data_IF_233382305895
#
_entry.id   IF_233382305895
#
_cell.length_a   1.000
_cell.length_b   1.000
_cell.length_c   1.000
_cell.angle_alpha   90.00
_cell.angle_beta   90.00
_cell.angle_gamma   90.00
#
_symmetry.space_group_name_H-M   'P 1'
#
loop_
_entity.id
_entity.type
_entity.pdbx_description
1 polymer ?
#
# COMPACT_ATOMS: atom_id res chain seq x y z
N UNK A 1 -7.15 -48.50 16.43
CA UNK A 1 -6.27 -47.87 16.89
C UNK A 1 -4.92 -47.26 15.43
N UNK A 2 -4.66 -47.90 14.59
CA UNK A 2 -3.86 -47.56 13.37
C UNK A 2 -4.29 -46.64 12.99
N UNK A 3 -5.73 -46.21 12.51
CA UNK A 3 -6.38 -44.58 11.96
C UNK A 3 -5.68 -43.49 12.94
N UNK A 4 -5.64 -43.38 13.98
CA UNK A 4 -5.47 -42.51 15.43
C UNK A 4 -3.90 -42.17 14.91
N UNK A 5 -2.75 -43.05 15.24
CA UNK A 5 -1.30 -42.43 14.75
C UNK A 5 -1.46 -42.03 13.33
N UNK A 6 -1.68 -42.52 12.26
CA UNK A 6 -1.71 -41.90 11.07
C UNK A 6 -2.50 -40.72 11.12
N UNK A 7 -3.12 -40.74 11.57
CA UNK A 7 -4.03 -38.81 11.83
C UNK A 7 -2.92 -37.81 12.55
N UNK A 8 -2.50 -38.61 13.79
CA UNK A 8 -1.68 -37.55 14.72
C UNK A 8 -0.28 -37.19 14.17
N UNK A 9 0.20 -38.50 13.03
CA UNK A 9 1.15 -38.24 12.44
C UNK A 9 1.39 -37.39 11.49
N UNK A 10 -0.11 -37.10 10.48
CA UNK A 10 -0.06 -36.33 9.48
C UNK A 10 -0.47 -34.76 10.32
N UNK A 11 -0.84 -34.63 11.29
CA UNK A 11 -1.34 -33.54 11.90
C UNK A 11 -0.15 -33.02 12.57
N UNK A 12 1.18 -33.75 13.03
CA UNK A 12 2.66 -33.47 13.57
C UNK A 12 3.00 -32.68 12.20
N UNK A 13 3.33 -33.41 11.39
CA UNK A 13 3.88 -33.16 10.35
C UNK A 13 3.52 -31.72 9.45
N UNK A 14 2.10 -31.59 9.26
CA UNK A 14 1.28 -30.40 9.19
C UNK A 14 1.12 -29.20 9.85
N UNK A 15 1.63 -29.38 11.24
CA UNK A 15 1.85 -28.37 12.27
C UNK A 15 3.24 -28.13 12.06
N UNK A 16 4.72 -28.57 12.06
CA UNK A 16 6.07 -28.88 12.09
C UNK A 16 6.07 -27.86 10.69
N UNK A 17 5.58 -28.36 9.70
CA UNK A 17 5.54 -27.44 8.37
C UNK A 17 5.16 -26.19 8.33
N UNK A 18 3.79 -25.80 8.85
CA UNK A 18 3.92 -24.48 9.11
C UNK A 18 4.51 -23.76 10.43
N UNK A 19 4.75 -24.60 11.33
CA UNK A 19 6.09 -23.97 11.80
C UNK A 19 7.66 -23.39 11.52
N UNK A 20 7.88 -23.91 10.20
CA UNK A 20 9.38 -23.58 9.53
C UNK A 20 8.87 -22.76 8.87
N UNK A 21 7.14 -23.26 8.11
CA UNK A 21 7.31 -21.80 6.91
C UNK A 21 7.21 -20.27 7.97
N UNK A 22 6.47 -20.44 8.83
CA UNK A 22 6.71 -19.39 9.92
C UNK A 22 8.08 -18.86 10.21
N UNK A 23 8.85 -19.41 10.85
CA UNK A 23 10.24 -19.01 11.21
C UNK A 23 11.40 -18.78 10.06
N UNK A 24 10.80 -18.97 9.01
CA UNK A 24 11.67 -18.99 7.54
C UNK A 24 11.13 -17.39 7.39
N UNK A 25 9.75 -17.04 6.97
CA UNK A 25 9.55 -15.85 6.76
C UNK A 25 9.73 -14.61 7.83
N UNK A 26 9.47 -14.90 8.94
CA UNK A 26 9.94 -14.33 9.93
C UNK A 26 11.49 -13.83 10.49
N UNK A 27 12.32 -15.17 10.42
CA UNK A 27 13.49 -14.86 10.05
C UNK A 27 14.31 -14.51 9.08
N UNK A 28 13.40 -14.17 7.52
CA UNK A 28 13.93 -13.06 6.87
C UNK A 28 13.60 -11.99 6.80
N UNK A 29 12.42 -11.66 7.22
CA UNK A 29 12.10 -10.31 7.51
C UNK A 29 13.20 -9.80 8.37
N UNK A 30 13.53 -10.18 9.59
CA UNK A 30 14.37 -9.86 10.52
C UNK A 30 15.82 -9.73 9.76
N UNK A 31 16.11 -10.47 8.68
CA UNK A 31 17.38 -10.49 8.33
C UNK A 31 17.26 -9.70 7.04
N UNK A 32 16.02 -8.78 6.53
CA UNK A 32 16.61 -7.95 5.89
C UNK A 32 16.09 -6.57 6.30
N UNK A 33 15.44 -6.47 7.74
CA UNK A 33 15.89 -5.67 8.32
C UNK A 33 17.13 -4.57 8.98
N UNK A 34 17.66 -6.39 9.80
CA UNK A 34 18.66 -6.25 9.92
C UNK A 34 19.95 -6.06 9.35
N UNK A 35 19.91 -6.04 7.72
CA UNK A 35 20.92 -5.44 6.37
C UNK A 35 20.38 -4.39 6.45
N UNK A 36 19.57 -3.83 6.48
CA UNK A 36 18.75 -2.41 6.10
C UNK A 36 19.62 -1.58 7.26
N UNK A 37 19.31 -1.92 8.78
CA UNK A 37 19.91 -1.20 9.64
C UNK A 37 21.65 -1.17 9.80
N UNK A 38 22.38 -2.14 9.68
CA UNK A 38 23.58 -2.51 9.89
C UNK A 38 24.17 -1.76 8.38
N UNK A 39 23.95 -2.06 7.51
CA UNK A 39 24.56 -1.11 6.27
C UNK A 39 23.69 0.09 6.10
N UNK A 40 22.95 0.74 6.19
CA UNK A 40 22.45 1.83 6.41
C UNK A 40 22.80 2.77 7.73
N UNK A 41 22.98 2.12 9.20
CA UNK A 41 23.34 3.21 9.79
C UNK A 41 24.40 4.42 9.90
N UNK A 42 25.85 3.62 9.55
CA UNK A 42 26.76 4.33 9.14
C UNK A 42 26.76 5.35 7.72
N UNK A 43 25.61 6.01 6.82
CA UNK A 43 25.52 6.77 6.00
C UNK A 43 24.55 7.46 6.17
N UNK A 44 23.43 6.95 7.42
CA UNK A 44 22.58 7.97 8.15
C UNK A 44 23.22 9.23 8.57
N UNK A 45 22.83 10.48 7.78
CA UNK A 45 23.09 11.73 8.35
C UNK A 45 21.99 12.44 8.41
N UNK A 46 21.77 13.62 9.59
CA UNK A 46 20.92 14.47 9.29
C UNK A 46 20.89 15.76 8.10
N UNK A 47 21.97 15.66 7.21
CA UNK A 47 22.05 16.43 6.15
C UNK A 47 21.28 15.44 5.22
N UNK A 48 21.68 14.07 4.81
CA UNK A 48 21.12 13.16 4.31
C UNK A 48 19.36 13.19 4.00
N UNK A 49 18.86 13.64 5.10
CA UNK A 49 17.50 13.62 5.51
C UNK A 49 16.91 15.36 4.92
N UNK A 50 17.14 15.81 5.25
CA UNK A 50 17.20 17.28 5.58
C UNK A 50 17.50 18.31 4.15
N UNK A 51 18.61 17.95 3.36
CA UNK A 51 19.14 18.55 1.95
C UNK A 51 18.48 17.69 0.62
N UNK A 52 18.02 18.56 0.05
CA UNK A 52 17.71 18.36 -1.33
C UNK A 52 19.00 17.58 -2.15
N UNK A 53 19.42 16.78 -2.95
CA UNK A 53 19.79 16.77 -4.22
C UNK A 53 20.78 18.17 -4.63
N UNK A 54 22.05 18.05 -4.13
CA UNK A 54 22.37 19.06 -5.27
C UNK A 54 22.70 18.86 -6.54
N UNK A 55 22.07 18.33 -7.13
CA UNK A 55 22.15 18.16 -8.66
C UNK A 55 23.59 16.63 -9.06
N UNK A 56 22.82 15.28 -9.30
CA UNK A 56 23.68 14.34 -9.46
C UNK A 56 24.18 13.35 -8.07
N UNK A 57 22.94 13.53 -6.73
CA UNK A 57 23.34 12.75 -5.27
C UNK A 57 22.96 11.34 -5.96
N UNK A 58 22.32 10.87 -6.52
CA UNK A 58 21.99 9.45 -6.83
C UNK A 58 23.35 8.85 -8.10
N UNK A 59 24.38 9.70 -8.60
CA UNK A 59 25.35 9.20 -9.48
C UNK A 59 27.02 9.81 -8.20
N UNK A 60 26.78 9.96 -6.73
CA UNK A 60 27.57 10.24 -5.74
C UNK A 60 28.24 11.47 -5.76
N UNK A 61 27.28 12.33 -6.06
CA UNK A 61 27.34 14.03 -5.90
C UNK A 61 26.72 14.44 -4.53
N UNK A 62 27.10 15.48 -3.71
CA UNK A 62 26.80 15.53 -2.62
C UNK A 62 24.61 16.16 -2.71
N UNK A 63 24.71 16.35 -1.39
CA UNK A 63 23.09 16.27 -1.35
C UNK A 63 22.27 15.39 -0.24
N UNK A 64 20.95 15.04 0.00
CA UNK A 64 20.30 14.37 0.43
C UNK A 64 19.20 14.05 -0.12
N UNK A 65 18.30 13.05 0.46
CA UNK A 65 16.82 12.72 -0.23
C UNK A 65 15.78 13.01 0.45
N UNK A 66 15.58 14.44 0.07
CA UNK A 66 14.75 14.98 1.06
C UNK A 66 13.20 15.31 0.06
N UNK A 67 13.87 15.43 -1.64
CA UNK A 67 13.13 15.37 -3.02
C UNK A 67 11.92 14.03 -2.69
N UNK A 68 12.95 13.13 -2.53
CA UNK A 68 11.96 11.55 -2.55
C UNK A 68 11.61 11.43 -1.14
N UNK A 69 11.81 12.05 -0.57
CA UNK A 69 10.57 11.54 0.86
C UNK A 69 9.87 12.16 0.41
N UNK A 70 9.47 13.52 0.06
CA UNK A 70 7.99 14.23 -0.10
C UNK A 70 7.74 13.90 -1.03
N UNK A 71 8.40 13.41 -2.51
CA UNK A 71 7.70 12.79 -4.19
C UNK A 71 6.72 11.64 -3.22
N UNK A 72 7.83 10.35 -2.16
CA UNK A 72 6.69 9.44 -1.64
C UNK A 72 6.00 9.67 -1.16
N UNK A 73 5.58 10.95 -0.34
CA UNK A 73 4.77 11.60 0.65
C UNK A 73 3.60 11.95 0.05
N UNK A 74 3.76 12.66 -0.95
CA UNK A 74 2.41 13.10 -1.95
C UNK A 74 2.05 12.52 -2.80
N UNK A 75 2.52 11.42 -3.78
CA UNK A 75 1.95 10.42 -3.94
C UNK A 75 1.24 9.18 -3.34
N UNK A 76 2.11 8.88 -2.11
CA UNK A 76 1.40 8.05 -1.73
C UNK A 76 0.03 8.74 -0.90
N UNK A 77 -0.16 9.79 -0.07
CA UNK A 77 -1.18 10.16 0.45
C UNK A 77 -2.28 10.82 -0.36
N UNK A 78 -1.87 11.37 -1.69
CA UNK A 78 -3.36 11.97 -3.18
C UNK A 78 -3.70 10.24 -3.46
N UNK A 79 -2.63 9.47 -3.82
CA UNK A 79 -3.58 8.16 -4.20
C UNK A 79 -4.19 7.50 -3.60
N UNK A 80 -3.49 7.30 -2.39
CA UNK A 80 -4.66 6.87 -1.02
C UNK A 80 -5.69 7.54 -1.29
N UNK A 81 -6.07 9.02 -0.84
CA UNK A 81 -6.98 9.44 -0.73
C UNK A 81 -8.50 9.44 -1.78
N UNK A 82 -7.68 9.17 -3.52
CA UNK A 82 -8.36 9.03 -4.42
C UNK A 82 -8.91 7.48 -4.45
N UNK A 83 -7.73 6.72 -3.95
CA UNK A 83 -8.56 5.16 -4.14
C UNK A 83 -9.50 4.94 -3.14
N UNK A 84 -9.55 5.96 -1.94
CA UNK A 84 -10.25 5.51 -1.14
C UNK A 84 -11.87 6.08 -1.46
N UNK A 85 -11.62 7.43 -1.82
CA UNK A 85 -12.79 8.32 -1.94
C UNK A 85 -13.50 7.09 -3.42
N UNK A 86 -13.14 6.74 -4.29
CA UNK A 86 -13.72 5.97 -5.30
C UNK A 86 -13.69 4.75 -5.04
N UNK A 87 -12.83 3.25 -4.02
CA UNK A 87 -12.99 2.12 -3.83
C UNK A 87 -14.34 2.33 -2.64
N UNK A 88 -14.60 2.88 -1.68
CA UNK A 88 -15.26 3.01 -0.82
C UNK A 88 -16.54 3.30 -0.92
N UNK A 89 -17.14 3.92 -1.81
CA UNK A 89 -18.47 3.47 -2.84
C UNK A 89 -18.47 2.23 -3.09
N UNK A 90 -17.76 2.45 -4.17
CA UNK A 90 -18.01 0.78 -4.84
C UNK A 90 -18.16 -0.40 -3.92
N UNK A 91 -17.41 -0.68 -2.73
CA UNK A 91 -18.37 -1.94 -2.14
C UNK A 91 -19.44 -1.28 -1.31
N UNK A 92 -19.47 -0.22 -1.23
CA UNK A 92 -21.05 0.00 -0.46
C UNK A 92 -21.95 -0.39 -1.76
N UNK A 93 -22.00 0.02 -3.25
CA UNK A 93 -22.98 -0.25 -3.66
C UNK A 93 -23.20 -1.75 -4.22
N UNK A 94 -21.99 -2.65 -4.17
CA UNK A 94 -21.95 -3.74 -4.65
C UNK A 94 -22.71 -4.39 -3.21
N UNK A 95 -22.31 -4.00 -1.98
CA UNK A 95 -22.92 -4.92 -0.84
C UNK A 95 -24.61 -4.65 -0.38
N UNK A 96 -24.97 -2.94 -1.13
CA UNK A 96 -25.86 -2.93 -0.24
C UNK A 96 -27.40 -2.46 -1.67
N UNK A 97 -26.51 -2.19 -2.99
CA UNK A 97 -27.78 -2.26 -3.81
C UNK A 97 -28.16 -3.46 -4.62
N UNK A 98 -26.69 -3.98 -4.74
CA UNK A 98 -26.63 -4.96 -5.47
C UNK A 98 -27.02 -6.23 -5.40
N UNK A 99 -27.92 -6.72 -5.56
CA UNK A 99 -28.52 -8.28 -5.10
C UNK A 99 -27.61 -9.27 -5.06
N UNK A 100 -27.60 -9.79 -4.00
CA UNK A 100 -26.87 -11.22 -3.21
C UNK A 100 -26.70 -12.25 -4.41
N UNK A 101 -25.54 -12.69 -4.68
CA UNK A 101 -25.34 -13.96 -5.55
C UNK A 101 -25.63 -13.66 -7.29
N UNK A 102 -25.82 -12.41 -7.12
CA UNK A 102 -26.17 -11.55 -8.86
C UNK A 102 -25.03 -11.94 -9.61
N UNK A 103 -25.30 -12.30 -11.16
CA UNK A 103 -24.08 -11.90 -12.09
C UNK A 103 -23.24 -11.03 -11.79
N UNK A 104 -23.91 -9.72 -11.83
CA UNK A 104 -22.94 -8.19 -11.26
C UNK A 104 -22.25 -8.23 -10.47
N UNK A 105 -22.59 -8.98 -9.36
CA UNK A 105 -21.87 -8.80 -7.93
C UNK A 105 -20.63 -9.97 -8.15
N UNK A 106 -20.87 -10.81 -8.38
CA UNK A 106 -19.94 -12.46 -8.72
C UNK A 106 -18.78 -11.89 -10.08
N UNK A 107 -19.01 -10.88 -11.32
CA UNK A 107 -18.35 -10.45 -12.26
C UNK A 107 -17.27 -9.38 -11.70
N UNK A 108 -18.30 -8.27 -10.94
CA UNK A 108 -17.12 -6.71 -10.48
C UNK A 108 -16.61 -7.65 -9.13
N UNK A 109 -17.16 -8.34 -8.25
CA UNK A 109 -15.81 -9.22 -7.60
C UNK A 109 -14.99 -9.90 -8.24
N UNK A 110 -15.09 -10.38 -9.09
CA UNK A 110 -14.50 -11.41 -9.90
C UNK A 110 -13.46 -10.30 -10.13
N UNK A 111 -13.52 -9.58 -10.71
CA UNK A 111 -12.47 -8.11 -11.76
C UNK A 111 -12.49 -7.33 -10.72
N UNK A 112 -12.43 -6.98 -9.40
CA UNK A 112 -11.27 -6.46 -8.74
C UNK A 112 -10.40 -7.47 -8.12
N UNK A 113 -10.58 -8.91 -7.83
CA UNK A 113 -9.70 -9.72 -7.31
C UNK A 113 -8.69 -9.74 -8.90
N UNK A 114 -8.81 -10.14 -9.96
CA UNK A 114 -8.37 -9.99 -11.31
C UNK A 114 -7.20 -8.65 -11.19
N UNK A 115 -7.73 -7.45 -10.89
CA UNK A 115 -6.70 -6.13 -10.99
C UNK A 115 -5.97 -6.20 -9.71
N UNK A 116 -6.86 -7.18 -8.15
CA UNK A 116 -5.49 -6.83 -7.28
C UNK A 116 -4.40 -7.80 -8.37
N UNK A 117 -4.18 -8.95 -8.44
CA UNK A 117 -3.26 -10.16 -8.98
C UNK A 117 -2.21 -9.69 -10.16
N UNK A 118 -2.93 -8.03 -10.82
CA UNK A 118 -2.00 -7.61 -11.97
C UNK A 118 -0.85 -7.01 -11.14
N UNK A 119 0.36 -7.37 -12.17
CA UNK A 119 1.80 -6.58 -11.30
C UNK A 119 1.92 -5.30 -11.81
N UNK A 120 2.40 -4.30 -10.58
CA UNK A 120 2.44 -2.84 -10.83
C UNK A 120 2.68 -2.28 -12.00
N UNK A 121 4.02 -3.28 -12.62
CA UNK A 121 4.91 -3.08 -13.68
C UNK A 121 3.68 -2.65 -14.90
N UNK A 122 2.40 -3.33 -15.11
CA UNK A 122 1.83 -3.51 -16.14
C UNK A 122 0.82 -1.98 -16.26
N UNK A 123 0.56 -1.62 -14.70
CA UNK A 123 -0.30 -0.59 -14.74
C UNK A 123 0.91 0.61 -14.79
N UNK A 124 1.74 0.69 -14.91
CA UNK A 124 3.01 1.76 -14.99
C UNK A 124 3.11 1.88 -16.63
N UNK A 125 3.35 0.84 -17.15
CA UNK A 125 3.20 0.83 -18.85
C UNK A 125 2.26 1.40 -19.49
N UNK A 126 0.70 0.52 -19.06
CA UNK A 126 -0.27 1.29 -19.87
C UNK A 126 -0.62 2.79 -19.49
N UNK A 127 -0.11 3.10 -18.47
CA UNK A 127 -0.41 4.22 -18.08
C UNK A 127 0.78 5.32 -18.51
N UNK A 128 1.85 4.86 -18.79
CA UNK A 128 2.61 5.62 -19.51
C UNK A 128 2.53 5.64 -21.42
N UNK A 129 1.71 4.39 -21.86
CA UNK A 129 1.32 4.53 -23.10
C UNK A 129 0.65 5.52 -23.50
N UNK A 130 -0.50 5.58 -22.43
CA UNK A 130 -1.43 6.57 -22.39
C UNK A 130 -0.99 8.35 -22.52
N UNK A 131 -0.46 8.17 -21.37
CA UNK A 131 0.33 9.72 -21.48
C UNK A 131 1.37 9.64 -22.71
N UNK A 132 2.12 9.20 -23.62
CA UNK A 132 3.20 9.50 -24.59
C UNK A 132 1.63 9.43 -25.59
N UNK A 133 1.08 8.79 -25.45
CA UNK A 133 -0.50 8.96 -26.68
C UNK A 133 -0.89 10.52 -26.29
N UNK A 134 -1.40 11.12 -25.32
CA UNK A 134 -2.15 12.21 -24.99
C UNK A 134 -0.63 13.26 -24.95
N UNK A 135 0.56 12.91 -25.51
CA UNK A 135 1.61 13.80 -25.41
C UNK A 135 2.12 14.76 -23.57
N UNK A 136 1.48 13.97 -22.79
CA UNK A 136 2.05 14.06 -21.36
C UNK A 136 2.98 13.57 -21.09
N UNK A 137 3.84 14.34 -20.17
CA UNK A 137 5.47 13.98 -19.42
C UNK A 137 5.13 13.32 -18.88
N UNK A 138 6.30 12.29 -18.31
CA UNK A 138 6.19 11.86 -17.31
C UNK A 138 6.20 12.93 -15.70
N UNK A 139 5.57 12.81 -14.88
CA UNK A 139 5.22 13.87 -14.27
C UNK A 139 4.30 12.74 -12.65
N UNK A 140 4.71 13.56 -11.33
CA UNK A 140 4.10 13.25 -9.96
C UNK A 140 2.34 13.18 -10.41
N UNK A 141 1.51 13.90 -11.21
CA UNK A 141 0.13 13.46 -11.28
C UNK A 141 0.34 12.11 -11.96
N UNK A 142 1.09 11.90 -13.24
CA UNK A 142 1.06 10.62 -13.87
C UNK A 142 1.23 9.59 -12.53
N UNK A 143 1.77 9.75 -11.64
CA UNK A 143 2.36 8.46 -10.51
C UNK A 143 0.74 8.62 -9.63
N UNK A 144 0.39 9.82 -9.42
CA UNK A 144 -1.04 9.40 -8.40
C UNK A 144 -1.71 8.87 -9.42
N UNK A 145 -2.28 8.99 -10.66
CA UNK A 145 -3.05 8.55 -10.90
C UNK A 145 -2.78 6.93 -11.64
N UNK A 146 -1.79 6.72 -11.53
CA UNK A 146 -1.00 5.13 -12.03
C UNK A 146 -1.40 4.26 -10.63
N UNK A 147 -0.91 5.07 -9.26
CA UNK A 147 -0.81 4.20 -8.06
C UNK A 147 -2.66 4.01 -7.70
N UNK A 148 -3.47 5.55 -7.83
CA UNK A 148 -4.48 5.21 -7.77
C UNK A 148 -5.45 3.83 -8.04
N UNK A 149 -4.98 4.53 -9.24
CA UNK A 149 -5.76 2.96 -10.61
C UNK A 149 -5.54 1.31 -9.74
N UNK A 150 -3.90 0.83 -9.37
CA UNK A 150 -3.83 0.62 -8.29
C UNK A 150 -3.71 0.24 -7.00
N UNK A 151 -4.30 1.01 -6.65
CA UNK A 151 -4.52 0.93 -4.94
C UNK A 151 -6.11 1.04 -5.10
N UNK A 152 -6.97 1.11 -5.88
CA UNK A 152 -8.51 0.93 -6.22
C UNK A 152 -9.03 -0.63 -5.60
N UNK A 153 -8.27 -1.16 -6.40
CA UNK A 153 -8.99 -3.02 -6.18
C UNK A 153 -8.49 -3.73 -4.75
N UNK A 154 -7.53 -2.72 -4.05
CA UNK A 154 -6.83 -3.01 -2.53
C UNK A 154 -8.02 -2.41 -1.84
N UNK A 155 -8.57 -1.36 -1.79
CA UNK A 155 -9.14 -0.78 -1.31
C UNK A 155 -10.67 -1.41 -0.99
N UNK A 156 -11.25 -1.50 -2.51
CA UNK A 156 -12.58 -2.50 -2.19
C UNK A 156 -12.70 -3.78 -1.77
N UNK A 157 -11.35 -4.20 -2.26
CA UNK A 157 -11.55 -5.87 -1.24
C UNK A 157 -11.19 -5.74 -0.30
N UNK A 158 -10.94 -5.11 0.80
CA UNK A 158 -10.36 -5.06 2.14
C UNK A 158 -11.84 -4.41 2.69
N UNK A 159 -12.51 -3.23 1.75
CA UNK A 159 -13.95 -2.75 2.72
C UNK A 159 -14.79 -4.07 2.55
N UNK A 160 -15.05 -5.13 0.95
CA UNK A 160 -15.79 -6.19 1.19
C UNK A 160 -15.56 -6.95 2.72
N UNK A 161 -14.48 -7.60 2.05
CA UNK A 161 -14.01 -8.30 3.64
C UNK A 161 -14.76 -7.86 4.73
N UNK A 162 -14.81 -6.46 5.01
CA UNK A 162 -14.95 -6.17 6.32
C UNK A 162 -16.38 -5.88 6.35
N UNK A 163 -17.34 -5.59 4.73
CA UNK A 163 -18.90 -6.05 5.02
C UNK A 163 -19.29 -7.01 5.29
N UNK A 164 -18.80 -8.06 5.02
CA UNK A 164 -19.19 -9.82 5.30
C UNK A 164 -18.78 -9.94 6.85
N UNK A 165 -18.21 -9.54 7.02
CA UNK A 165 -18.11 -9.53 8.91
C UNK A 165 -19.65 -9.06 9.97
N UNK A 166 -19.95 -8.66 9.08
CA UNK A 166 -21.28 -7.55 10.20
C UNK A 166 -22.52 -8.86 9.55
N UNK A 167 -22.67 -8.89 11.01
CA UNK A 167 -24.39 -10.13 11.56
C UNK A 167 -25.49 -9.77 10.21
N UNK A 168 -25.73 -10.73 9.71
CA UNK A 168 -26.97 -10.46 8.98
C UNK A 168 -28.22 -9.63 9.35
N UNK A 169 -28.54 -9.79 10.45
CA UNK A 169 -29.61 -8.92 11.24
C UNK A 169 -29.43 -8.00 11.32
N UNK A 170 -28.36 -7.24 11.33
CA UNK A 170 -28.16 -5.71 11.49
C UNK A 170 -28.53 -5.05 10.42
N UNK A 171 -28.83 -6.07 9.50
CA UNK A 171 -29.51 -5.70 7.95
C UNK A 171 -31.20 -5.64 8.57
N UNK A 172 -31.57 -6.77 8.52
CA UNK A 172 -33.26 -6.94 8.96
C UNK A 172 -33.55 -6.22 9.94
N UNK A 173 -32.74 -5.57 10.92
CA UNK A 173 -33.17 -4.86 12.01
C UNK A 173 -33.39 -3.60 11.58
N UNK A 174 -32.66 -3.10 10.63
CA UNK A 174 -32.40 -1.78 10.07
C UNK A 174 -33.47 -1.37 8.82
N UNK A 175 -34.09 -2.61 8.10
CA UNK A 175 -35.13 -2.15 7.35
C UNK A 175 -35.95 -2.34 8.10
N UNK A 176 -36.29 -2.81 9.03
CA UNK A 176 -37.49 -3.33 9.56
C UNK A 176 -38.17 -1.93 10.60
N UNK A 177 -36.57 -0.91 10.77
CA UNK A 177 -37.15 0.34 10.84
C UNK A 177 -37.55 1.37 10.08
N UNK A 178 -37.94 0.66 8.89
CA UNK A 178 -38.47 1.71 7.65
C UNK A 178 -37.38 1.92 6.80
N UNK A 179 -36.25 2.12 7.43
CA UNK A 179 -34.92 2.79 6.77
C UNK A 179 -34.55 2.53 5.38
N UNK A 180 -34.17 3.86 4.37
CA UNK A 180 -33.97 3.25 3.28
C UNK A 180 -32.24 2.75 3.18
N UNK A 181 -32.25 2.03 2.09
CA UNK A 181 -30.93 1.89 1.77
C UNK A 181 -29.70 2.64 1.80
N UNK A 182 -29.61 3.60 1.86
CA UNK A 182 -28.48 4.54 2.05
C UNK A 182 -28.38 4.94 3.58
N UNK A 183 -29.28 4.78 4.42
CA UNK A 183 -29.36 4.88 5.78
C UNK A 183 -28.59 3.47 6.07
N UNK A 184 -29.51 2.16 5.67
CA UNK A 184 -27.85 1.14 5.93
C UNK A 184 -26.92 1.25 5.64
N UNK A 185 -26.59 1.86 4.20
CA UNK A 185 -25.18 1.94 4.03
C UNK A 185 -24.42 2.85 5.42
N UNK A 186 -25.04 4.07 5.93
CA UNK A 186 -24.43 5.29 6.57
C UNK A 186 -24.36 3.97 8.10
N UNK A 187 -24.79 3.19 8.61
CA UNK A 187 -24.81 2.17 9.77
C UNK A 187 -24.01 1.25 9.46
N UNK A 188 -23.99 0.60 8.09
CA UNK A 188 -22.66 -0.51 8.25
C UNK A 188 -21.18 0.27 8.06
N UNK A 189 -20.84 1.48 7.08
CA UNK A 189 -19.96 2.14 7.33
C UNK A 189 -19.46 2.96 8.67
N UNK A 190 -20.38 3.04 9.82
CA UNK A 190 -20.60 3.26 11.12
C UNK A 190 -19.85 2.03 11.78
N UNK A 191 -20.32 0.51 11.41
CA UNK A 191 -19.57 -0.21 12.18
C UNK A 191 -18.47 -1.06 11.69
N UNK A 192 -18.06 -0.57 10.12
CA UNK A 192 -16.73 -0.90 10.04
C UNK A 192 -15.69 0.19 10.41
N UNK A 193 -16.12 1.41 10.32
CA UNK A 193 -15.22 2.29 10.74
C UNK A 193 -13.60 2.33 11.34
N UNK A 194 -13.44 1.30 12.33
CA UNK A 194 -11.94 0.55 12.50
C UNK A 194 -11.56 0.10 11.29
N UNK A 195 -12.21 -0.72 10.66
CA UNK A 195 -11.96 -1.27 9.53
C UNK A 195 -11.27 -0.55 8.04
N UNK A 196 -11.95 0.42 8.41
CA UNK A 196 -11.60 1.56 7.45
C UNK A 196 -10.42 2.00 7.43
N UNK A 197 -9.58 2.44 8.47
CA UNK A 197 -8.70 2.72 8.82
C UNK A 197 -7.53 1.67 8.32
N UNK A 198 -7.82 0.12 8.33
CA UNK A 198 -6.80 -0.91 8.00
C UNK A 198 -6.74 -0.51 6.51
N UNK A 199 -7.61 -0.62 5.61
CA UNK A 199 -8.24 -0.71 4.46
C UNK A 199 -7.38 0.71 3.98
N UNK A 200 -7.42 2.09 4.35
CA UNK A 200 -6.65 2.91 4.38
C UNK A 200 -4.94 3.13 4.01
N UNK A 201 -4.54 2.17 5.88
CA UNK A 201 -3.50 1.87 5.85
C UNK A 201 -2.81 1.33 5.07
N UNK A 202 -3.57 -0.21 4.15
CA UNK A 202 -2.75 -0.87 3.50
C UNK A 202 -2.53 -0.37 2.35
N UNK A 203 -3.48 0.39 1.40
CA UNK A 203 -3.22 1.36 0.37
C UNK A 203 -2.28 1.74 0.70
N UNK A 204 -1.95 2.61 1.57
CA UNK A 204 -1.38 4.01 1.75
C UNK A 204 0.64 3.01 2.04
N UNK A 205 0.61 2.05 2.04
CA UNK A 205 1.71 1.44 2.64
C UNK A 205 2.24 0.46 1.10
N UNK A 206 0.77 0.24 0.68
CA UNK A 206 1.24 -0.41 -1.08
C UNK A 206 1.60 0.80 -2.06
N UNK A 207 1.11 2.06 -1.85
CA UNK A 207 1.43 3.04 -2.38
C UNK A 207 3.01 3.77 -2.47
N UNK A 208 3.12 4.24 -0.93
CA UNK A 208 4.66 4.58 -0.69
C UNK A 208 5.61 3.82 -1.03
N UNK A 209 5.76 2.64 -1.10
CA UNK A 209 6.36 1.58 -1.29
C UNK A 209 6.53 0.71 -2.44
N UNK A 210 5.57 1.14 -3.39
CA UNK A 210 5.48 1.06 -4.87
C UNK A 210 7.05 1.63 -5.89
N UNK A 211 7.54 1.10 -6.31
CA UNK A 211 8.72 1.44 -7.37
C UNK A 211 8.57 1.77 -8.87
N UNK A 212 7.30 0.01 -9.31
CA UNK A 212 7.60 -0.48 -10.61
C UNK A 212 6.62 0.45 -11.42
N UNK A 213 5.25 0.98 -10.59
CA UNK A 213 3.89 1.64 -11.45
C UNK A 213 4.83 3.13 -11.49
N UNK A 214 5.66 3.51 -10.64
CA UNK A 214 6.28 5.36 -10.64
C UNK A 214 7.13 5.22 -11.64
N UNK A 215 8.13 3.93 -11.86
CA UNK A 215 9.56 4.10 -12.84
C UNK A 215 8.91 4.66 -13.87
N UNK A 216 8.06 4.86 -14.78
CA UNK A 216 7.83 5.15 -16.06
C UNK A 216 6.82 6.20 -16.05
N UNK A 217 5.86 6.31 -14.44
CA UNK A 217 5.16 7.44 -14.88
C UNK A 217 5.20 8.54 -14.21
N UNK A 218 5.91 8.73 -12.99
CA UNK A 218 6.39 9.61 -12.17
C UNK A 218 7.59 10.45 -12.60
N UNK A 219 8.18 9.65 -13.01
CA UNK A 219 9.68 10.07 -13.73
C UNK A 219 10.74 10.31 -12.47
N UNK A 220 11.77 10.64 -12.81
CA UNK A 220 12.91 11.14 -11.67
C UNK A 220 13.78 12.52 -11.55
N UNK A 221 13.41 13.09 -10.27
CA UNK A 221 13.84 14.69 -10.60
C UNK A 221 14.44 14.74 -9.16
N UNK A 222 15.84 15.24 -9.80
CA UNK A 222 16.59 16.08 -8.21
C UNK A 222 15.89 16.89 -7.32
N UNK A 223 15.21 17.27 -7.79
CA UNK A 223 14.26 18.76 -7.71
C UNK A 223 13.80 18.46 -6.67
N UNK A 224 12.75 19.43 -5.54
CA UNK A 224 11.93 19.53 -4.77
C UNK A 224 10.50 19.35 -5.63
N UNK A 225 10.14 18.47 -4.91
CA UNK A 225 8.92 18.22 -5.79
C UNK A 225 7.94 19.46 -5.23
N UNK A 226 7.67 20.30 -6.32
CA UNK A 226 6.31 21.89 -5.89
C UNK A 226 5.23 21.54 -6.71
N UNK A 227 5.39 21.28 -8.10
CA UNK A 227 4.07 21.20 -8.46
C UNK A 227 3.94 19.81 -9.04
N UNK A 228 2.56 19.42 -9.15
CA UNK A 228 2.25 18.16 -9.59
C UNK A 228 2.56 17.78 -10.81
N UNK A 229 2.69 18.98 -11.81
CA UNK A 229 2.77 18.60 -13.30
C UNK A 229 4.47 18.16 -13.38
N UNK A 230 5.04 18.63 -12.18
CA UNK A 230 6.33 18.11 -12.54
C UNK A 230 6.94 16.77 -12.26
N UNK A 231 8.25 15.81 -12.58
CA UNK A 231 8.45 14.58 -12.46
C UNK A 231 9.24 15.07 -10.99
N UNK A 232 9.24 14.10 -9.98
CA UNK A 232 9.45 13.41 -8.65
C UNK A 232 10.14 12.24 -8.54
N UNK A 233 10.69 12.00 -7.50
CA UNK A 233 11.69 11.25 -7.20
C UNK A 233 10.78 10.93 -6.34
N UNK A 234 11.06 9.07 -5.69
CA UNK A 234 9.97 8.65 -4.52
C UNK A 234 10.95 8.05 -4.02
N UNK A 235 11.31 7.54 -2.99
CA UNK A 235 11.71 6.90 -2.15
C UNK A 235 12.50 5.20 -2.68
N UNK A 236 11.70 5.06 -3.16
CA UNK A 236 11.82 3.31 -3.57
C UNK A 236 12.41 3.20 -4.70
N UNK A 237 12.04 4.85 -5.51
CA UNK A 237 12.74 4.66 -6.74
C UNK A 237 14.33 5.23 -6.56
N UNK A 238 14.65 5.93 -6.12
CA UNK A 238 15.70 6.25 -5.32
C UNK A 238 16.40 5.57 -5.04
N UNK A 239 15.62 4.27 -3.93
CA UNK A 239 16.70 3.04 -3.58
C UNK A 239 17.07 2.26 -4.88
N UNK A 240 16.59 1.74 -5.72
CA UNK A 240 16.53 1.23 -7.30
C UNK A 240 17.85 1.97 -7.76
N UNK A 241 17.53 3.04 -8.08
CA UNK A 241 19.04 3.48 -8.89
C UNK A 241 19.85 3.78 -7.95
N UNK A 242 20.30 4.06 -6.83
CA UNK A 242 21.40 3.91 -6.31
C UNK A 242 21.94 2.50 -5.93
N UNK A 243 21.06 1.70 -5.47
CA UNK A 243 21.49 0.16 -5.28
C UNK A 243 22.47 -0.45 -7.04
N UNK A 244 21.82 0.26 -7.75
CA UNK A 244 22.21 -0.34 -9.17
C UNK A 244 23.25 0.54 -9.43
N UNK A 245 23.53 1.37 -8.61
CA UNK A 245 25.42 2.08 -8.77
C UNK A 245 26.40 1.20 -8.84
N UNK A 246 27.55 1.37 -9.28
CA UNK A 246 28.63 0.71 -9.20
C UNK A 246 29.54 1.17 -7.56
N UNK A 247 29.54 2.42 -7.33
CA UNK A 247 29.70 3.08 -6.80
C UNK A 247 29.37 2.25 -5.04
N UNK A 248 30.09 2.21 -4.11
CA UNK A 248 30.17 1.45 -2.90
C UNK A 248 29.21 2.89 -2.15
N UNK A 249 29.91 3.79 -2.06
CA UNK A 249 28.95 4.73 -1.41
C UNK A 249 27.93 5.12 -1.79
N UNK A 250 27.60 5.25 -3.09
CA UNK A 250 25.78 5.78 -3.61
C UNK A 250 25.17 4.54 -2.99
N UNK A 251 25.70 2.70 -3.14
CA UNK A 251 24.78 1.77 -2.47
C UNK A 251 24.74 1.75 -1.35
N UNK A 252 25.73 2.15 -0.40
CA UNK A 252 25.37 2.91 1.35
C UNK A 252 24.14 3.65 1.32
N UNK A 253 23.97 5.13 0.90
CA UNK A 253 23.40 5.89 0.82
C UNK A 253 21.81 5.39 0.89
N UNK A 254 21.64 4.35 -0.34
CA UNK A 254 20.53 3.15 -0.73
C UNK A 254 20.18 2.92 0.45
N UNK A 255 21.27 1.77 1.56
CA UNK A 255 21.07 1.53 2.31
C UNK A 255 20.27 2.20 3.41
N UNK A 256 20.45 3.66 3.22
CA UNK A 256 20.21 4.57 4.83
C UNK A 256 18.65 5.21 3.87
N UNK A 257 19.12 5.24 2.76
CA UNK A 257 17.39 5.65 1.91
C UNK A 257 16.13 4.64 2.35
N UNK A 258 16.55 3.21 2.32
CA UNK A 258 15.67 2.38 2.45
C UNK A 258 15.44 2.41 4.06
N UNK A 259 16.46 2.55 4.65
CA UNK A 259 16.20 2.85 6.89
C UNK A 259 15.21 3.90 6.69
N UNK A 260 15.36 4.69 6.12
CA UNK A 260 13.99 6.07 6.50
C UNK A 260 13.02 5.69 6.17
N UNK A 261 12.59 5.03 4.57
CA UNK A 261 12.16 4.44 4.66
C UNK A 261 10.90 3.56 5.31
N UNK A 262 12.04 2.55 5.47
CA UNK A 262 11.28 1.80 6.67
C UNK A 262 10.89 2.30 7.80
N UNK A 263 11.46 2.98 8.76
CA UNK A 263 11.18 4.36 9.56
C UNK A 263 9.68 4.94 9.22
N UNK A 264 9.68 5.65 8.30
CA UNK A 264 8.52 6.34 7.91
C UNK A 264 7.43 5.08 8.04
N UNK A 265 7.58 3.95 7.53
CA UNK A 265 6.41 3.01 7.42
C UNK A 265 6.10 2.59 8.96
N UNK A 266 7.11 1.80 9.37
CA UNK A 266 7.24 1.83 10.95
C UNK A 266 6.25 2.75 11.84
N UNK A 267 6.45 4.05 11.68
CA UNK A 267 6.01 5.44 12.53
C UNK A 267 4.45 5.25 11.99
N UNK A 268 3.78 5.32 10.66
CA UNK A 268 2.61 5.37 10.35
C UNK A 268 1.47 4.25 10.63
N UNK A 269 2.27 3.02 10.72
CA UNK A 269 2.05 1.69 11.17
C UNK A 269 1.45 1.85 12.40
N UNK A 270 2.56 1.94 13.43
CA UNK A 270 2.24 2.45 14.97
C UNK A 270 1.54 3.36 15.19
N UNK A 271 1.15 4.71 14.70
CA UNK A 271 0.68 5.47 14.91
C UNK A 271 -0.42 5.23 14.71
N UNK A 272 -0.85 4.53 13.91
CA UNK A 272 -2.41 4.04 12.77
C UNK A 272 -3.05 3.23 14.05
N UNK A 273 -2.28 2.32 14.32
CA UNK A 273 -2.66 1.36 15.42
C UNK A 273 -3.12 1.69 16.54
N UNK A 274 -2.25 2.54 17.03
CA UNK A 274 -3.00 3.43 18.28
C UNK A 274 -4.02 4.38 17.85
N UNK A 275 -4.06 4.52 17.16
CA UNK A 275 -5.70 5.30 16.99
C UNK A 275 -6.68 4.72 16.54
N UNK A 276 -6.75 3.23 16.02
CA UNK A 276 -7.24 1.83 15.86
C UNK A 276 -7.85 1.62 17.32
N UNK A 277 -6.67 1.58 18.28
CA UNK A 277 -7.02 0.65 19.28
C UNK A 277 -8.02 1.05 19.91
N UNK A 278 -7.79 2.61 20.41
CA UNK A 278 -8.54 3.74 20.98
C UNK A 278 -10.53 3.64 20.16
N UNK A 279 -10.11 3.48 19.45
CA UNK A 279 -11.97 3.32 18.55
C UNK A 279 -12.51 2.26 19.05
N UNK A 280 -11.48 0.39 19.21
CA UNK A 280 -12.01 -0.47 19.49
C UNK A 280 -12.49 -1.08 21.44
N UNK A 281 -11.88 0.67 22.24
CA UNK A 281 -12.29 0.50 23.36
C UNK A 281 -14.04 0.77 23.67
N UNK A 282 -14.42 1.21 22.58
CA UNK A 282 -16.29 1.64 22.61
C UNK A 282 -17.17 0.85 22.20
N UNK A 283 -16.56 -0.36 21.67
CA UNK A 283 -17.70 -1.51 21.64
C UNK A 283 -18.11 -1.82 23.54
N UNK A 284 -18.99 -1.44 23.51
CA UNK A 284 -20.13 -2.13 24.49
C UNK A 284 -21.28 -3.21 23.75
#
# INVERSE_FOLDING_TARGET
MTNIKKRLLKEKIAKTAMQLSGITITGSLFFIVGTILYKGLPYLSWEMISQAPKGGFYIGKEGGILNAILGSLYLATFSTALATMIGIPISIFLNVYVKSGSFLERSCKLLFDVLFGIPSIVYGAIAFSIMVWMGIRASLLGGIITITLLTIPIVVRTIDELLKTIPVDLKHVTFSLGSTRWELAKVLLKYIKPGIFTAILLAFGRAIGDVAGVLLTTGFSDNLPKYIDEPAATLPLAIFFQLSSPIPEVQGRAYASALVLTFIILIIVICTHLLASRQQKHKI
#
